data_IF_082192041171
#
_entry.id   IF_082192041171
#
_cell.length_a   1.000
_cell.length_b   1.000
_cell.length_c   1.000
_cell.angle_alpha   90.00
_cell.angle_beta   90.00
_cell.angle_gamma   90.00
#
_symmetry.space_group_name_H-M   'P 1'
#
loop_
_entity.id
_entity.type
_entity.pdbx_description
1 polymer ?
#
# COMPACT_ATOMS: atom_id res chain seq x y z
N UNK A 1 3.75 -1.09 -20.07
CA UNK A 1 5.14 -0.76 -21.00
C UNK A 1 5.33 0.16 -21.89
N UNK A 2 5.69 1.42 -21.05
CA UNK A 2 6.38 2.23 -22.02
C UNK A 2 7.24 2.45 -22.72
N UNK A 3 7.44 3.31 -23.96
CA UNK A 3 7.98 3.17 -25.53
C UNK A 3 9.42 3.22 -24.99
N UNK A 4 10.18 3.26 -24.08
CA UNK A 4 11.15 3.44 -23.47
C UNK A 4 12.15 2.23 -23.18
N UNK A 5 11.51 0.94 -22.88
CA UNK A 5 11.64 -0.07 -22.61
C UNK A 5 12.27 -0.24 -20.98
N UNK A 6 11.80 0.58 -20.23
CA UNK A 6 12.44 0.69 -18.78
C UNK A 6 11.15 1.49 -18.24
N UNK A 7 10.94 0.13 -17.13
CA UNK A 7 10.02 0.58 -16.18
C UNK A 7 10.19 1.73 -14.84
N UNK A 8 9.44 2.88 -14.71
CA UNK A 8 9.60 3.73 -14.22
C UNK A 8 9.11 3.49 -12.34
N UNK A 9 9.78 4.05 -11.76
CA UNK A 9 8.99 3.53 -10.49
C UNK A 9 7.65 3.62 -10.18
N UNK A 10 7.01 4.48 -10.59
CA UNK A 10 5.66 4.88 -10.81
C UNK A 10 4.85 3.36 -11.51
N UNK A 11 5.44 3.09 -12.22
CA UNK A 11 4.90 1.64 -13.43
C UNK A 11 5.14 0.48 -12.22
N UNK A 12 6.39 0.46 -11.83
CA UNK A 12 6.50 -0.63 -10.47
C UNK A 12 5.79 -0.66 -9.75
N UNK A 13 5.22 0.49 -9.03
CA UNK A 13 4.60 0.33 -7.96
C UNK A 13 2.92 -0.05 -7.87
N UNK A 14 2.57 0.11 -9.25
CA UNK A 14 1.63 -0.31 -9.98
C UNK A 14 1.12 -1.29 -10.19
N UNK A 15 2.44 -2.40 -10.94
CA UNK A 15 2.65 -3.65 -10.59
C UNK A 15 2.71 -4.60 -9.33
N UNK A 16 3.46 -3.81 -8.65
CA UNK A 16 2.83 -4.52 -7.42
C UNK A 16 1.60 -4.68 -6.93
N UNK A 17 1.25 -3.65 -6.81
CA UNK A 17 -0.34 -2.99 -6.71
C UNK A 17 -1.21 -4.31 -6.85
N UNK A 18 -1.15 -4.69 -8.05
CA UNK A 18 -1.97 -5.54 -8.89
C UNK A 18 -1.35 -6.90 -8.18
N UNK A 19 -0.14 -7.27 -8.55
CA UNK A 19 0.44 -8.23 -7.72
C UNK A 19 -0.18 -8.34 -6.43
N UNK A 20 -0.28 -7.46 -5.46
CA UNK A 20 -0.50 -7.48 -4.00
C UNK A 20 -2.34 -7.96 -4.14
N UNK A 21 -3.04 -7.03 -4.75
CA UNK A 21 -4.88 -7.30 -4.68
C UNK A 21 -4.75 -9.01 -5.23
N UNK A 22 -4.25 -9.59 -6.53
CA UNK A 22 -4.18 -10.69 -7.09
C UNK A 22 -3.82 -11.66 -5.67
N UNK A 23 -3.03 -11.55 -4.76
CA UNK A 23 -2.56 -12.51 -3.85
C UNK A 23 -3.40 -12.05 -2.93
N UNK A 24 -4.21 -11.15 -2.25
CA UNK A 24 -5.55 -10.80 -1.80
C UNK A 24 -6.47 -11.48 -2.05
N UNK A 25 -6.40 -11.87 -3.53
CA UNK A 25 -7.89 -12.66 -4.01
C UNK A 25 -7.68 -13.89 -3.50
N UNK A 26 -6.80 -14.79 -4.01
CA UNK A 26 -6.08 -15.75 -4.01
C UNK A 26 -6.45 -16.29 -2.22
N UNK A 27 -6.06 -15.32 -1.18
CA UNK A 27 -6.19 -15.45 0.35
C UNK A 27 -7.88 -15.65 0.64
N UNK A 28 -8.81 -14.86 -0.16
CA UNK A 28 -10.05 -15.08 -0.27
C UNK A 28 -10.55 -17.09 -1.01
N UNK A 29 -10.01 -16.89 -1.97
CA UNK A 29 -10.64 -17.94 -2.55
C UNK A 29 -10.22 -19.14 -2.58
N UNK A 30 -9.84 -19.77 -1.45
CA UNK A 30 -9.48 -21.51 -1.09
C UNK A 30 -10.39 -21.92 -0.58
N UNK A 31 -11.03 -22.56 -1.88
CA UNK A 31 -10.99 -24.09 -1.66
C UNK A 31 -9.97 -25.01 -2.02
N UNK A 32 -9.39 -24.44 -1.01
CA UNK A 32 -7.65 -25.62 -0.84
C UNK A 32 -9.17 -26.73 0.02
N UNK A 33 -9.67 -27.33 -0.13
CA UNK A 33 -10.38 -28.89 -0.20
C UNK A 33 -10.24 -29.83 -0.65
N UNK A 34 -8.20 -30.16 -0.81
CA UNK A 34 -7.98 -31.60 -1.37
C UNK A 34 -7.18 -31.83 -0.42
N UNK A 35 -7.45 -33.10 -0.73
CA UNK A 35 -7.05 -34.28 1.00
C UNK A 35 -5.81 -34.66 0.43
N UNK A 36 -4.99 -33.77 -0.21
CA UNK A 36 -3.37 -33.82 -0.12
C UNK A 36 -2.73 -33.09 -0.58
N UNK A 37 -1.88 -32.66 0.43
CA UNK A 37 -0.59 -31.33 0.29
C UNK A 37 0.04 -31.66 1.77
N UNK A 38 1.33 -32.41 1.60
CA UNK A 38 2.24 -32.63 2.46
C UNK A 38 3.38 -31.76 1.41
N UNK A 39 3.05 -30.35 0.92
CA UNK A 39 4.14 -29.57 0.55
C UNK A 39 4.51 -29.13 1.46
N UNK A 40 5.89 -28.70 2.17
CA UNK A 40 7.01 -28.16 2.77
C UNK A 40 6.23 -26.65 1.70
N UNK A 41 5.92 -25.68 2.45
CA UNK A 41 5.64 -24.17 2.14
C UNK A 41 7.29 -24.05 2.11
N UNK A 42 7.69 -23.75 0.83
CA UNK A 42 8.87 -22.89 0.72
C UNK A 42 9.11 -21.62 1.64
N UNK A 43 10.09 -20.80 2.37
CA UNK A 43 10.33 -19.84 2.37
C UNK A 43 9.58 -18.48 1.81
N UNK A 44 8.80 -17.91 2.36
CA UNK A 44 8.44 -16.93 1.71
C UNK A 44 9.56 -16.23 1.64
N UNK A 45 9.78 -14.96 0.03
CA UNK A 45 10.56 -14.13 -0.13
C UNK A 45 10.37 -12.89 0.32
N UNK A 46 11.48 -11.84 0.56
CA UNK A 46 10.86 -10.69 1.59
C UNK A 46 9.53 -9.70 0.50
N UNK A 47 9.75 -9.93 -0.21
CA UNK A 47 8.59 -9.30 -1.41
C UNK A 47 6.97 -9.82 -1.29
N UNK A 48 7.33 -11.20 -1.06
CA UNK A 48 5.81 -11.97 -0.22
C UNK A 48 5.58 -11.72 1.00
N UNK A 49 6.47 -11.62 1.76
CA UNK A 49 6.47 -11.11 3.04
C UNK A 49 6.10 -9.83 3.41
N UNK A 50 6.77 -9.01 2.34
CA UNK A 50 5.92 -7.27 2.53
C UNK A 50 4.45 -7.60 2.09
N UNK A 51 4.21 -8.19 1.11
CA UNK A 51 2.62 -8.23 0.51
C UNK A 51 2.07 -8.68 1.39
N UNK A 52 2.01 -9.75 2.24
CA UNK A 52 1.45 -10.42 3.19
C UNK A 52 1.24 -9.76 4.62
N UNK A 53 2.17 -8.78 5.04
CA UNK A 53 2.10 -7.73 5.93
C UNK A 53 1.12 -6.62 5.55
N UNK A 54 1.30 -6.05 4.57
CA UNK A 54 0.28 -5.11 3.79
C UNK A 54 -1.01 -5.94 3.74
N UNK A 55 -1.46 -6.95 3.42
CA UNK A 55 -2.58 -7.55 3.84
C UNK A 55 -3.12 -8.17 5.00
N UNK A 56 -2.11 -8.25 5.56
CA UNK A 56 -2.42 -8.39 7.40
C UNK A 56 -2.97 -6.96 8.32
N UNK A 57 -2.15 -6.07 7.47
CA UNK A 57 -2.57 -4.65 8.05
C UNK A 57 -3.84 -4.25 7.40
N UNK A 58 -4.35 -4.40 6.08
CA UNK A 58 -5.75 -3.68 5.91
C UNK A 58 -6.77 -4.68 6.68
N UNK A 59 -6.42 -6.25 6.83
CA UNK A 59 -7.65 -7.07 7.85
C UNK A 59 -7.54 -6.99 8.98
N UNK A 60 -6.49 -6.00 9.62
CA UNK A 60 -6.44 -5.47 10.58
C UNK A 60 -7.38 -4.34 11.53
N UNK A 61 -7.81 -3.76 10.60
CA UNK A 61 -8.67 -2.96 10.71
C UNK A 61 -9.76 -2.75 9.52
N UNK A 62 -10.24 -3.49 8.65
CA UNK A 62 -11.44 -4.28 7.75
C UNK A 62 -12.23 -4.71 8.67
N UNK A 63 -11.53 -5.53 9.90
CA UNK A 63 -12.51 -6.98 10.27
C UNK A 63 -13.20 -6.17 11.61
N UNK A 64 -13.25 -4.93 11.78
CA UNK A 64 -13.64 -4.22 13.29
C UNK A 64 -15.08 -3.60 13.10
N UNK A 65 -15.86 -3.33 11.84
CA UNK A 65 -17.43 -3.56 11.35
C UNK A 65 -17.57 -2.96 10.27
N UNK A 66 -19.15 -2.83 10.08
CA UNK A 66 -19.09 -3.34 8.42
C UNK A 66 -18.39 -4.64 7.64
N UNK A 67 -18.56 -4.50 6.45
CA UNK A 67 -18.06 -5.47 5.42
C UNK A 67 -16.61 -6.13 5.78
N UNK A 68 -16.61 -7.40 6.03
CA UNK A 68 -14.37 -7.59 6.81
C UNK A 68 -14.15 -7.36 5.90
N UNK A 69 -14.62 -6.98 4.42
CA UNK A 69 -13.17 -7.41 3.29
C UNK A 69 -13.00 -5.95 2.78
N UNK A 70 -13.24 -4.72 3.18
CA UNK A 70 -13.73 -3.29 2.92
C UNK A 70 -13.33 -2.15 3.99
N UNK A 71 -12.70 -1.34 3.98
CA UNK A 71 -12.59 -0.63 5.41
C UNK A 71 -13.53 0.73 5.04
N UNK A 72 -14.44 0.94 6.45
CA UNK A 72 -15.18 2.19 6.47
C UNK A 72 -14.37 3.07 6.58
N UNK A 73 -14.83 4.61 6.54
CA UNK A 73 -14.30 5.66 6.58
C UNK A 73 -13.48 6.02 8.24
N UNK A 74 -14.21 5.46 8.81
CA UNK A 74 -13.41 5.03 10.43
C UNK A 74 -12.34 4.78 10.67
N UNK A 75 -12.84 3.09 9.86
CA UNK A 75 -11.53 2.28 9.61
C UNK A 75 -10.07 2.68 9.17
N UNK A 76 -10.45 3.28 7.78
CA UNK A 76 -9.49 3.92 6.80
C UNK A 76 -8.80 5.03 8.17
N UNK A 77 -9.74 5.83 8.71
CA UNK A 77 -8.85 6.83 9.29
C UNK A 77 -7.88 6.13 10.50
N UNK A 78 -8.15 5.19 10.95
CA UNK A 78 -7.59 4.30 12.21
C UNK A 78 -6.55 4.03 11.71
N UNK A 79 -6.33 3.24 10.16
CA UNK A 79 -5.51 2.58 9.90
C UNK A 79 -4.46 3.61 9.43
N UNK A 80 -4.69 5.03 9.19
CA UNK A 80 -3.88 5.69 8.74
C UNK A 80 -2.92 6.55 9.78
N UNK A 81 -3.62 6.89 10.92
CA UNK A 81 -3.46 7.17 12.28
C UNK A 81 -2.41 6.55 13.04
N UNK A 82 -2.34 5.01 12.48
CA UNK A 82 -1.29 3.91 13.27
C UNK A 82 -0.48 3.40 12.71
N UNK A 83 -0.86 3.09 11.23
CA UNK A 83 0.21 2.48 10.05
C UNK A 83 0.99 3.46 9.82
N UNK A 84 0.53 4.81 9.27
CA UNK A 84 0.93 5.59 8.74
C UNK A 84 1.62 6.92 9.26
N UNK A 85 1.77 6.49 10.35
CA UNK A 85 1.18 7.94 11.11
C UNK A 85 2.63 9.14 11.15
N UNK A 86 4.16 8.46 10.50
CA UNK A 86 5.01 9.34 10.06
C UNK A 86 4.81 10.05 8.59
N UNK A 87 4.60 9.43 7.78
CA UNK A 87 4.05 9.71 6.33
C UNK A 87 2.84 10.65 6.12
N UNK A 88 1.88 10.63 7.16
CA UNK A 88 0.31 11.24 7.11
C UNK A 88 0.50 11.95 8.37
N UNK A 89 1.53 12.34 9.17
CA UNK A 89 1.28 12.79 11.05
C UNK A 89 0.38 14.21 10.29
N UNK A 90 -0.07 14.71 9.35
CA UNK A 90 -1.07 16.41 9.21
C UNK A 90 -2.01 15.83 9.09
N UNK A 91 -2.53 14.47 8.43
CA UNK A 91 -3.53 14.30 8.01
C UNK A 91 -4.63 13.71 9.37
N UNK A 92 -5.16 14.65 9.97
CA UNK A 92 -5.63 14.21 10.98
C UNK A 92 -7.43 14.95 11.21
N UNK A 93 -7.27 15.76 10.26
CA UNK A 93 -8.58 16.75 10.06
C UNK A 93 -9.74 15.65 9.76
N UNK A 94 -11.22 15.78 9.79
CA UNK A 94 -12.54 15.15 9.55
C UNK A 94 -12.19 15.36 8.15
N UNK A 95 -12.24 16.51 7.43
CA UNK A 95 -12.66 16.95 6.44
C UNK A 95 -11.26 16.09 4.85
N UNK A 96 -9.73 16.12 5.14
CA UNK A 96 -8.65 15.56 4.75
C UNK A 96 -8.87 14.08 4.68
N UNK A 97 -9.69 13.57 6.06
CA UNK A 97 -9.59 12.31 5.68
C UNK A 97 -11.27 11.98 4.58
N UNK A 98 -12.49 13.01 4.80
CA UNK A 98 -13.15 13.05 3.53
C UNK A 98 -12.74 13.01 1.94
N UNK A 99 -11.88 13.93 2.29
CA UNK A 99 -11.48 13.64 0.74
C UNK A 99 -10.25 12.70 0.24
N UNK A 100 -9.55 11.83 1.34
CA UNK A 100 -9.15 10.63 0.82
C UNK A 100 -10.07 9.67 0.69
N UNK A 101 -11.34 9.53 1.51
CA UNK A 101 -11.79 8.19 1.17
C UNK A 101 -12.68 8.56 -0.55
N UNK A 102 -13.02 10.23 -0.23
CA UNK A 102 -13.73 10.38 -1.95
C UNK A 102 -12.56 9.98 -3.22
N UNK A 103 -11.32 10.46 -2.90
CA UNK A 103 -10.10 9.96 -4.01
C UNK A 103 -9.89 8.44 -4.36
N UNK A 104 -10.14 7.80 -3.07
CA UNK A 104 -9.83 6.49 -3.41
C UNK A 104 -11.47 5.37 -3.32
N UNK A 105 -12.31 5.82 -2.60
CA UNK A 105 -13.78 5.19 -3.37
C UNK A 105 -13.93 5.70 -4.66
N UNK A 106 -13.60 4.55 -5.35
CA UNK A 106 -13.31 4.54 -6.96
C UNK A 106 -14.97 4.11 -7.67
N UNK A 107 -15.44 2.85 -6.74
CA UNK A 107 -16.75 2.42 -7.03
C UNK A 107 -17.82 3.00 -6.80
N UNK A 108 -17.22 3.94 -5.95
CA UNK A 108 -18.75 4.93 -4.92
C UNK A 108 -19.72 4.21 -3.84
N UNK A 109 -19.00 2.99 -3.21
CA UNK A 109 -19.96 2.13 -2.23
C UNK A 109 -19.77 3.12 -0.89
N UNK A 110 -19.28 3.97 -0.66
CA UNK A 110 -18.86 4.43 0.41
C UNK A 110 -17.86 3.79 1.41
N UNK A 111 -17.15 2.44 0.94
CA UNK A 111 -16.35 1.79 1.40
C UNK A 111 -14.85 1.44 0.88
N UNK A 112 -14.02 1.20 1.40
CA UNK A 112 -12.55 0.79 0.36
C UNK A 112 -12.28 -0.29 0.49
N UNK A 113 -12.10 -0.94 -0.91
CA UNK A 113 -11.44 -2.21 -1.00
C UNK A 113 -10.07 -2.16 -0.90
N UNK A 114 -9.65 -3.44 -0.67
CA UNK A 114 -8.29 -3.91 -0.99
C UNK A 114 -7.45 -2.92 -1.73
N UNK A 115 -7.61 -3.11 -3.27
CA UNK A 115 -7.42 -2.69 -4.26
C UNK A 115 -7.52 -1.24 -3.86
N UNK A 116 -8.26 -0.67 -3.71
CA UNK A 116 -8.43 1.19 -3.73
C UNK A 116 -8.06 1.48 -2.41
N UNK A 117 -7.25 0.60 -1.17
CA UNK A 117 -5.95 0.99 -0.11
C UNK A 117 -4.87 0.88 -1.01
N UNK A 118 -4.83 0.08 -1.78
CA UNK A 118 -3.50 0.17 -2.81
C UNK A 118 -2.69 1.28 -3.57
N UNK A 119 -4.22 1.83 -3.66
CA UNK A 119 -3.87 3.03 -4.65
C UNK A 119 -3.12 4.57 -3.50
N UNK A 120 -3.27 4.02 -2.26
CA UNK A 120 -3.04 5.45 -1.31
C UNK A 120 -1.48 4.95 -0.93
N UNK A 121 -1.49 3.22 -0.75
CA UNK A 121 0.35 2.44 -1.06
C UNK A 121 0.74 3.04 -1.99
N UNK A 122 0.28 2.97 -3.42
CA UNK A 122 1.52 3.54 -3.91
C UNK A 122 1.65 5.34 -4.22
N UNK A 123 0.80 5.85 -3.87
CA UNK A 123 1.01 7.72 -3.56
C UNK A 123 1.86 7.28 -2.46
N UNK A 124 1.64 6.82 -1.27
CA UNK A 124 2.37 7.29 -0.44
C UNK A 124 4.35 6.50 -0.76
N UNK A 125 4.06 5.46 -1.11
CA UNK A 125 5.40 4.95 -1.71
C UNK A 125 6.00 5.78 -2.40
N UNK A 126 5.16 6.53 -4.06
CA UNK A 126 6.08 7.42 -4.83
C UNK A 126 6.56 8.21 -3.99
N UNK A 127 5.91 9.11 -3.41
CA UNK A 127 6.17 10.61 -2.73
C UNK A 127 7.69 10.10 -2.09
N UNK A 128 7.28 9.35 -1.24
CA UNK A 128 8.57 9.23 0.23
C UNK A 128 9.52 8.53 -1.37
N UNK A 129 9.68 7.98 -2.39
CA UNK A 129 11.24 7.38 -3.08
C UNK A 129 11.67 8.80 -3.63
N UNK A 130 10.77 9.88 -4.28
CA UNK A 130 10.83 11.28 -4.75
C UNK A 130 11.50 11.99 -3.70
N UNK A 131 11.29 11.95 -2.45
CA UNK A 131 11.65 12.60 -1.10
C UNK A 131 12.89 11.80 -1.28
N UNK A 132 13.42 11.02 -0.98
CA UNK A 132 14.80 10.53 -0.82
C UNK A 132 15.68 10.86 -1.57
N UNK A 133 15.33 10.41 -3.17
CA UNK A 133 16.24 11.32 -4.15
C UNK A 133 16.60 13.05 -3.68
N UNK A 134 15.50 13.39 -3.59
CA UNK A 134 15.96 15.35 -3.12
C UNK A 134 16.59 15.01 -2.30
N UNK A 135 16.77 14.67 -0.60
CA UNK A 135 17.84 14.34 0.03
C UNK A 135 18.88 13.42 -0.24
N UNK A 136 19.70 12.99 -0.82
CA UNK A 136 20.23 12.60 -1.58
C UNK A 136 21.02 13.44 -1.91
N UNK A 137 20.38 14.30 -3.02
CA UNK A 137 21.18 15.38 -3.97
C UNK A 137 21.29 16.03 -3.44
N UNK A 138 20.78 17.01 -2.14
CA UNK A 138 21.01 18.00 -1.16
C UNK A 138 22.55 17.92 -0.49
N UNK A 139 23.03 16.46 0.13
CA UNK A 139 23.65 16.03 0.90
C UNK A 139 24.99 15.82 0.22
N UNK A 140 25.00 15.62 -1.67
CA UNK A 140 25.89 15.67 -2.78
C UNK A 140 26.66 17.03 -2.34
N UNK A 141 25.29 17.97 -3.10
CA UNK A 141 25.40 19.31 -2.78
C UNK A 141 26.59 19.97 -1.66
N UNK A 142 25.90 19.89 -0.60
CA UNK A 142 26.93 20.04 0.76
C UNK A 142 28.45 19.44 0.98
N UNK A 143 28.36 18.32 0.57
CA UNK A 143 30.18 18.16 0.12
C UNK A 143 31.00 18.62 -0.38
N UNK A 144 30.30 19.59 -1.62
CA UNK A 144 30.87 19.87 -2.76
C UNK A 144 31.45 21.04 -2.39
N UNK A 145 30.59 21.83 -1.15
CA UNK A 145 30.89 23.30 -0.73
C UNK A 145 31.65 23.33 0.44
N UNK A 146 32.37 22.46 0.90
CA UNK A 146 33.53 22.30 2.15
C UNK A 146 34.68 22.14 1.45
N UNK A 147 35.27 21.81 -0.10
CA UNK A 147 36.22 21.57 -0.35
C UNK A 147 36.93 22.89 -1.04
N UNK A 148 36.30 23.92 -0.88
CA UNK A 148 36.63 25.21 -1.79
C UNK A 148 37.32 26.44 -0.55
#
# INVERSE_FOLDING_TARGET
LNKDSELSFEEFTIVLSKVADDAHRISHGSDRCGPDASQTQEPLSELEKAMDVIIDVFHQYSRREGDRDTLTKKELKLMIEKQLANYLKHVKNKATIDQIMKDLDLNKDAQISFGEMMLLVTRVTCATHEHLHEVEDQQHQHHHQHHH
#
